data_IF_231673007807
#
_entry.id   IF_231673007807
#
_cell.length_a   1.000
_cell.length_b   1.000
_cell.length_c   1.000
_cell.angle_alpha   90.00
_cell.angle_beta   90.00
_cell.angle_gamma   90.00
#
_symmetry.space_group_name_H-M   'P 1'
#
loop_
_entity.id
_entity.type
_entity.pdbx_description
1 polymer ?
#
# COMPACT_ATOMS: atom_id res chain seq x y z
N UNK A 1 14.73 4.67 -19.26
CA UNK A 1 14.21 5.87 -18.52
C UNK A 1 14.18 6.77 -19.35
N UNK A 2 12.71 7.40 -19.62
CA UNK A 2 12.32 8.63 -20.81
C UNK A 2 13.17 9.52 -20.65
N UNK A 3 14.01 10.31 -21.83
CA UNK A 3 14.68 11.56 -22.11
C UNK A 3 14.06 12.39 -22.76
N UNK A 4 14.27 13.65 -22.87
CA UNK A 4 13.25 14.97 -23.35
C UNK A 4 13.69 14.49 -25.25
N UNK A 5 14.87 13.94 -25.49
CA UNK A 5 14.89 13.51 -26.71
C UNK A 5 13.87 12.16 -27.48
N UNK A 6 13.11 11.87 -26.33
CA UNK A 6 12.31 10.79 -27.17
C UNK A 6 10.66 11.69 -27.21
N UNK A 7 11.03 12.67 -26.94
CA UNK A 7 10.03 13.77 -27.38
C UNK A 7 9.53 14.45 -28.68
N UNK A 8 8.75 13.99 -29.80
CA UNK A 8 8.81 15.01 -30.54
C UNK A 8 7.80 15.73 -30.96
N UNK A 9 8.39 17.08 -31.38
CA UNK A 9 6.92 17.83 -31.52
C UNK A 9 5.57 17.60 -32.70
N UNK A 10 4.38 17.88 -32.56
CA UNK A 10 3.73 17.47 -33.52
C UNK A 10 3.07 18.54 -33.82
N UNK A 11 3.24 19.33 -35.43
CA UNK A 11 3.30 20.02 -35.82
C UNK A 11 1.57 20.38 -36.05
N UNK A 12 1.13 19.14 -36.83
CA UNK A 12 -0.23 18.55 -37.65
C UNK A 12 -1.26 19.32 -36.28
N UNK A 13 -0.85 18.55 -35.20
CA UNK A 13 -1.50 18.83 -33.75
C UNK A 13 -1.32 20.21 -32.99
N UNK A 14 -0.61 20.77 -33.03
CA UNK A 14 -0.10 22.28 -32.51
C UNK A 14 -1.16 23.24 -33.17
N UNK A 15 -0.99 24.07 -32.02
CA UNK A 15 -1.73 25.51 -32.73
C UNK A 15 -1.17 26.79 -32.10
N UNK A 16 -2.16 27.92 -32.19
CA UNK A 16 -1.71 28.94 -31.35
C UNK A 16 -1.71 29.44 -29.98
N UNK A 17 -2.58 28.20 -29.44
CA UNK A 17 -3.01 27.74 -28.22
C UNK A 17 -1.95 27.15 -27.03
N UNK A 18 -1.77 25.86 -28.10
CA UNK A 18 -0.58 24.78 -27.67
C UNK A 18 0.05 24.62 -27.86
N UNK A 19 0.95 23.61 -27.80
CA UNK A 19 2.23 22.47 -28.15
C UNK A 19 1.80 21.53 -28.37
N UNK A 20 1.78 20.57 -28.95
CA UNK A 20 1.96 19.17 -28.84
C UNK A 20 2.79 18.12 -29.11
N UNK A 21 2.83 17.24 -28.26
CA UNK A 21 4.29 16.54 -28.54
C UNK A 21 3.61 14.85 -28.59
N UNK A 22 4.71 14.49 -29.40
CA UNK A 22 4.17 12.37 -29.58
C UNK A 22 5.41 12.02 -28.83
N UNK A 23 5.36 10.54 -27.82
CA UNK A 23 6.17 10.11 -27.24
C UNK A 23 6.59 9.18 -28.66
N UNK A 24 7.91 9.21 -28.79
CA UNK A 24 8.06 8.03 -29.96
C UNK A 24 9.04 6.52 -28.98
N UNK A 25 9.31 6.72 -28.35
CA UNK A 25 9.44 4.71 -27.50
C UNK A 25 8.73 4.92 -26.21
N UNK A 26 9.00 3.33 -26.26
CA UNK A 26 8.01 2.01 -25.45
C UNK A 26 7.93 2.80 -24.15
N UNK A 27 7.23 3.13 -23.46
CA UNK A 27 6.81 3.18 -21.83
C UNK A 27 6.20 2.27 -21.18
N UNK A 28 7.30 1.85 -19.79
CA UNK A 28 6.65 0.85 -18.86
C UNK A 28 6.06 1.69 -17.99
N UNK A 29 5.06 1.34 -18.23
CA UNK A 29 4.64 1.67 -16.31
C UNK A 29 3.79 0.94 -15.84
N UNK A 30 4.40 0.35 -14.96
CA UNK A 30 4.10 -0.71 -13.64
C UNK A 30 4.84 -1.80 -14.60
N UNK A 31 4.20 -3.41 -14.44
CA UNK A 31 4.72 -4.26 -15.42
C UNK A 31 4.09 -4.44 -16.77
N UNK A 32 3.26 -2.87 -17.08
CA UNK A 32 2.76 -2.85 -18.42
C UNK A 32 3.91 -2.12 -18.80
N UNK A 33 4.24 -3.01 -20.54
CA UNK A 33 4.45 -2.20 -21.71
C UNK A 33 3.71 -1.69 -22.35
N UNK A 34 3.77 -0.36 -22.64
CA UNK A 34 3.12 -0.04 -24.03
C UNK A 34 4.47 0.41 -24.90
N UNK A 35 3.98 -0.63 -26.08
CA UNK A 35 5.37 -0.11 -26.69
C UNK A 35 4.52 1.08 -27.89
N UNK A 36 5.49 1.52 -28.75
CA UNK A 36 5.39 2.70 -29.11
C UNK A 36 4.23 2.52 -30.67
N UNK A 37 3.98 1.61 -30.75
CA UNK A 37 2.88 1.34 -32.22
C UNK A 37 1.47 1.18 -31.62
N UNK A 38 1.76 1.46 -29.29
CA UNK A 38 -0.32 1.62 -29.57
C UNK A 38 0.32 2.89 -28.42
N UNK A 39 1.30 3.82 -28.84
CA UNK A 39 1.24 5.19 -27.89
C UNK A 39 0.57 5.94 -28.10
N UNK A 40 -0.77 5.81 -29.84
CA UNK A 40 -1.25 6.80 -30.44
C UNK A 40 -2.37 7.48 -29.59
N UNK A 41 -2.55 6.96 -28.04
CA UNK A 41 -3.24 7.63 -27.19
C UNK A 41 -2.59 8.40 -26.26
N UNK A 42 -1.21 8.60 -26.01
CA UNK A 42 -0.79 9.60 -25.05
C UNK A 42 0.20 10.90 -25.82
N UNK A 43 -1.24 11.86 -25.71
CA UNK A 43 -0.64 13.03 -26.47
C UNK A 43 -0.96 13.77 -25.06
N UNK A 44 0.68 15.04 -25.15
CA UNK A 44 1.08 16.20 -24.19
C UNK A 44 0.74 17.28 -24.80
N UNK A 45 -0.36 18.03 -24.13
CA UNK A 45 -0.69 19.57 -24.47
C UNK A 45 -0.18 20.67 -23.36
N UNK A 46 0.85 21.28 -24.26
CA UNK A 46 1.64 21.97 -23.35
C UNK A 46 0.58 24.06 -23.92
N UNK A 47 0.04 24.07 -22.72
CA UNK A 47 -1.08 25.13 -22.73
C UNK A 47 0.40 26.55 -22.08
N UNK A 48 0.74 27.36 -22.20
CA UNK A 48 1.70 28.58 -21.56
C UNK A 48 3.34 28.66 -22.22
N UNK A 49 4.12 29.46 -21.19
CA UNK A 49 5.28 29.95 -21.22
C UNK A 49 5.96 29.02 -20.83
N UNK A 50 6.33 27.74 -20.28
CA UNK A 50 6.66 26.69 -19.54
C UNK A 50 8.23 26.07 -19.99
N UNK A 51 9.01 26.36 -19.20
CA UNK A 51 10.17 25.46 -20.37
C UNK A 51 9.56 24.00 -20.35
N UNK A 52 9.44 23.04 -21.32
CA UNK A 52 9.04 21.63 -22.22
C UNK A 52 9.68 21.00 -20.92
N UNK A 53 11.14 21.72 -20.43
CA UNK A 53 11.63 20.94 -19.74
C UNK A 53 11.28 20.57 -18.27
N UNK A 54 10.80 21.85 -17.98
CA UNK A 54 10.16 21.49 -16.70
C UNK A 54 8.90 20.62 -16.65
N UNK A 55 8.23 20.81 -17.58
CA UNK A 55 6.79 20.22 -17.52
C UNK A 55 7.41 18.32 -17.90
N UNK A 56 8.22 18.24 -18.67
CA UNK A 56 8.96 16.69 -18.89
C UNK A 56 9.33 16.32 -17.35
N UNK A 57 10.22 17.16 -16.53
CA UNK A 57 10.41 16.11 -15.16
C UNK A 57 9.61 16.64 -14.61
N UNK A 58 8.41 17.22 -14.23
CA UNK A 58 7.16 17.01 -13.69
C UNK A 58 6.69 15.67 -13.89
N UNK A 59 6.23 15.39 -15.81
CA UNK A 59 6.00 13.50 -16.00
C UNK A 59 6.49 13.21 -15.39
N UNK A 60 8.10 12.98 -15.79
CA UNK A 60 9.09 11.94 -15.39
C UNK A 60 9.21 11.38 -13.51
N UNK A 61 8.55 12.61 -12.71
CA UNK A 61 8.50 12.55 -11.51
C UNK A 61 7.91 11.94 -11.24
N UNK A 62 6.43 12.31 -11.90
CA UNK A 62 4.87 10.94 -11.23
C UNK A 62 4.76 10.23 -11.72
N UNK A 63 5.93 9.68 -13.02
CA UNK A 63 5.85 8.00 -13.40
C UNK A 63 6.59 7.38 -12.74
N UNK A 64 7.94 7.87 -11.68
CA UNK A 64 8.72 7.08 -11.04
C UNK A 64 7.79 7.20 -9.48
N UNK A 65 6.64 8.06 -8.89
CA UNK A 65 6.59 7.76 -7.83
C UNK A 65 5.57 7.09 -8.13
N UNK A 66 5.03 6.63 -9.08
CA UNK A 66 3.58 5.71 -9.81
C UNK A 66 4.03 4.58 -9.93
N UNK A 67 5.47 4.33 -10.51
CA UNK A 67 6.29 2.98 -10.10
C UNK A 67 6.68 2.59 -9.17
N UNK A 68 6.93 3.94 -7.87
CA UNK A 68 7.55 3.61 -6.59
C UNK A 68 6.20 2.68 -6.01
N UNK A 69 5.06 3.51 -6.06
CA UNK A 69 3.86 2.60 -5.58
C UNK A 69 3.67 1.21 -6.12
N UNK A 70 3.69 0.78 -7.56
CA UNK A 70 4.10 -0.70 -8.05
C UNK A 70 4.95 -1.35 -6.90
N UNK A 71 6.01 -0.97 -6.58
CA UNK A 71 6.73 -1.96 -6.15
C UNK A 71 6.24 -2.18 -4.22
N UNK A 72 5.59 -1.17 -4.17
CA UNK A 72 5.24 -1.30 -3.01
C UNK A 72 3.89 -2.18 -2.74
N UNK A 73 3.05 -1.92 -3.97
CA UNK A 73 1.70 -2.96 -3.95
C UNK A 73 2.18 -4.42 -4.44
N UNK A 74 3.07 -4.27 -5.05
CA UNK A 74 3.51 -5.51 -6.15
C UNK A 74 4.19 -6.10 -4.37
N UNK A 75 5.28 -5.63 -3.64
CA UNK A 75 5.44 -6.42 -2.11
C UNK A 75 4.71 -6.68 -1.22
N UNK A 76 3.49 -5.64 -1.25
CA UNK A 76 2.05 -6.33 -0.72
C UNK A 76 1.50 -7.27 -1.33
N UNK A 77 1.49 -7.36 -2.57
CA UNK A 77 0.40 -8.65 -3.06
C UNK A 77 1.35 -9.68 -3.27
N UNK A 78 2.61 -10.04 -4.01
CA UNK A 78 3.11 -11.33 -3.89
C UNK A 78 3.95 -11.61 -2.44
N UNK A 79 4.10 -11.05 -1.45
CA UNK A 79 4.77 -11.26 -0.08
C UNK A 79 3.51 -11.73 0.62
N UNK A 80 2.43 -12.68 0.10
CA UNK A 80 1.19 -13.33 1.01
C UNK A 80 2.12 -13.19 2.31
N UNK A 81 1.51 -11.93 3.15
CA UNK A 81 1.90 -12.33 4.98
C UNK A 81 3.08 -11.61 4.82
N UNK A 82 3.43 -10.33 4.68
CA UNK A 82 3.87 -9.52 5.91
C UNK A 82 3.48 -7.65 5.68
N UNK A 83 2.15 -7.29 6.10
CA UNK A 83 2.05 -6.20 6.52
C UNK A 83 3.33 -5.51 7.61
N UNK A 84 4.09 -6.28 8.30
CA UNK A 84 5.16 -6.02 8.87
C UNK A 84 6.08 -5.08 8.44
N UNK A 85 6.54 -5.55 7.24
CA UNK A 85 7.56 -5.56 6.11
C UNK A 85 6.49 -4.25 5.71
N UNK A 86 5.37 -3.81 5.02
CA UNK A 86 4.63 -2.81 4.59
C UNK A 86 4.67 -1.08 5.76
N UNK A 87 4.84 -1.86 7.12
CA UNK A 87 4.65 -0.79 8.08
C UNK A 87 6.09 -0.45 8.42
N UNK A 88 7.11 -1.25 8.25
CA UNK A 88 8.78 -0.68 8.33
C UNK A 88 8.87 0.43 6.87
N UNK A 89 8.23 -0.50 5.86
CA UNK A 89 8.49 0.81 4.87
C UNK A 89 7.76 2.06 4.95
N UNK A 90 6.63 2.17 5.51
CA UNK A 90 6.02 3.65 5.86
C UNK A 90 6.82 4.34 6.79
N UNK A 91 6.82 6.12 6.14
CA UNK A 91 6.84 6.68 7.27
C UNK A 91 6.60 6.78 8.54
N UNK A 92 7.68 7.24 9.74
CA UNK A 92 7.41 6.24 11.40
C UNK A 92 6.18 7.66 11.63
N UNK A 93 5.48 8.17 10.94
CA UNK A 93 4.69 9.14 11.31
C UNK A 93 3.10 8.35 10.80
N UNK A 94 3.26 7.17 10.16
CA UNK A 94 2.13 6.80 9.72
C UNK A 94 2.46 4.80 10.12
N UNK A 95 1.11 4.58 10.96
CA UNK A 95 0.58 3.23 11.45
C UNK A 95 -0.60 2.87 10.41
N UNK A 96 -0.63 1.54 10.18
CA UNK A 96 -1.58 0.91 9.80
C UNK A 96 -2.21 0.44 10.65
N UNK A 97 -4.06 0.87 10.02
CA UNK A 97 -4.59 0.97 11.81
C UNK A 97 -5.57 -0.61 11.54
N UNK A 98 -5.29 -1.85 11.67
CA UNK A 98 -5.95 -2.66 11.69
C UNK A 98 -6.00 -3.82 12.62
N UNK A 99 -6.73 -4.51 13.05
CA UNK A 99 -6.46 -5.75 13.52
C UNK A 99 -5.44 -6.22 14.63
N UNK A 100 -4.57 -6.42 13.25
CA UNK A 100 -3.66 -6.90 13.51
C UNK A 100 -2.47 -6.34 14.19
N UNK A 101 -2.26 -5.26 13.93
CA UNK A 101 -1.84 -3.63 14.43
C UNK A 101 -2.50 -3.07 15.69
N UNK A 102 -3.24 -3.60 16.41
CA UNK A 102 -4.37 -3.03 17.46
C UNK A 102 -4.36 -3.96 18.45
N UNK A 103 -3.66 -3.58 19.75
CA UNK A 103 -3.77 -4.32 20.98
C UNK A 103 -4.87 -4.84 21.22
N UNK A 104 -6.07 -4.58 21.28
CA UNK A 104 -6.99 -6.08 21.00
C UNK A 104 -6.85 -6.91 20.12
N UNK A 105 -6.22 -7.22 19.09
CA UNK A 105 -6.10 -8.38 18.36
C UNK A 105 -5.03 -9.36 18.97
N UNK A 106 -5.68 -10.71 19.16
CA UNK A 106 -4.55 -11.96 19.60
C UNK A 106 -4.55 -12.98 18.54
N UNK A 107 -3.70 -13.58 18.93
CA UNK A 107 -3.64 -14.93 17.95
C UNK A 107 -4.28 -15.68 18.98
N UNK A 108 -4.31 -17.28 18.32
CA UNK A 108 -4.69 -18.49 18.78
C UNK A 108 -3.36 -18.85 19.55
N UNK A 109 -3.30 -19.23 20.96
CA UNK A 109 -2.00 -20.23 21.05
C UNK A 109 -1.94 -21.26 20.69
N UNK A 110 -3.23 -21.33 19.96
CA UNK A 110 -3.32 -23.37 19.59
C UNK A 110 -2.94 -23.91 18.08
N UNK A 111 -3.10 -22.80 17.46
CA UNK A 111 -2.69 -22.68 16.08
C UNK A 111 -3.45 -21.47 15.59
N UNK A 112 -2.95 -21.23 14.16
CA UNK A 112 -3.39 -20.40 13.25
C UNK A 112 -4.29 -20.53 12.47
N UNK A 113 -5.36 -20.22 11.94
CA UNK A 113 -6.28 -19.87 10.72
C UNK A 113 -5.85 -18.94 9.97
N UNK A 114 -5.38 -19.40 8.71
CA UNK A 114 -4.93 -17.91 7.76
C UNK A 114 -5.75 -17.06 7.74
N UNK A 115 -4.98 -16.04 7.94
CA UNK A 115 -5.75 -14.83 8.11
C UNK A 115 -6.48 -14.63 9.36
N UNK A 116 -6.52 -14.94 9.87
CA UNK A 116 -7.32 -14.82 11.32
C UNK A 116 -6.72 -14.17 12.67
N UNK A 117 -7.29 -13.56 13.50
CA UNK A 117 -7.32 -12.84 14.24
C UNK A 117 -8.08 -12.37 15.83
N UNK A 118 -7.89 -12.48 16.63
CA UNK A 118 -9.44 -12.49 17.70
C UNK A 118 -9.19 -10.93 18.71
N UNK A 119 -10.49 -10.52 18.50
CA UNK A 119 -10.71 -9.55 19.23
C UNK A 119 -10.79 -9.16 20.85
N UNK A 120 -9.85 -8.84 21.37
CA UNK A 120 -9.88 -9.09 23.15
C UNK A 120 -10.44 -7.41 23.71
N UNK A 121 -11.11 -6.60 23.12
CA UNK A 121 -11.45 -5.35 23.50
C UNK A 121 -11.94 -5.23 24.34
N UNK A 122 -12.91 -6.02 25.01
CA UNK A 122 -13.42 -5.92 26.59
C UNK A 122 -13.21 -6.94 27.25
N UNK A 123 -11.86 -8.01 27.20
CA UNK A 123 -11.28 -8.85 28.35
C UNK A 123 -9.98 -8.47 28.24
N UNK A 124 -9.66 -8.77 29.58
CA UNK A 124 -8.43 -8.43 30.03
C UNK A 124 -7.27 -9.15 30.33
N UNK A 125 -6.18 -8.92 29.78
CA UNK A 125 -5.21 -10.08 29.80
C UNK A 125 -4.37 -9.41 30.26
N UNK A 126 -3.23 -10.24 31.01
CA UNK A 126 -2.22 -9.71 31.13
C UNK A 126 -0.72 -10.37 31.20
N UNK A 127 -1.36 -11.92 30.59
CA UNK A 127 -0.82 -12.72 30.53
C UNK A 127 -0.55 -13.54 29.43
N UNK A 128 0.41 -14.73 28.99
CA UNK A 128 0.25 -15.59 28.14
C UNK A 128 -0.87 -16.94 28.58
N UNK A 129 -0.47 -16.87 29.77
CA UNK A 129 -1.57 -18.13 30.51
C UNK A 129 -2.98 -17.73 30.30
N UNK A 130 -3.29 -16.34 30.77
CA UNK A 130 -4.72 -15.63 30.40
C UNK A 130 -5.46 -15.82 28.80
N UNK A 131 -4.59 -15.65 28.08
CA UNK A 131 -4.92 -15.89 26.55
C UNK A 131 -5.30 -17.64 26.16
N UNK A 132 -4.56 -18.26 26.95
CA UNK A 132 -4.40 -19.97 26.76
C UNK A 132 -5.75 -20.53 27.48
N UNK A 133 -5.76 -19.51 28.80
CA UNK A 133 -7.04 -19.89 29.76
C UNK A 133 -8.52 -19.23 28.86
N UNK A 134 -8.54 -18.29 28.07
CA UNK A 134 -9.68 -17.58 27.09
C UNK A 134 -10.36 -18.28 26.65
N UNK A 135 -9.11 -19.35 25.49
CA UNK A 135 -9.39 -20.16 24.57
C UNK A 135 -9.86 -21.47 24.77
N UNK A 136 -9.30 -21.76 26.22
CA UNK A 136 -9.43 -23.01 26.37
C UNK A 136 -11.19 -23.24 26.89
N UNK A 137 -11.34 -21.79 27.93
CA UNK A 137 -12.65 -22.37 28.59
C UNK A 137 -13.97 -21.61 27.16
N UNK A 138 -13.90 -20.90 26.71
CA UNK A 138 -14.76 -19.81 25.86
C UNK A 138 -14.87 -20.00 24.78
N UNK A 139 -15.28 -21.55 24.33
CA UNK A 139 -15.05 -21.81 22.88
C UNK A 139 -16.08 -21.08 21.72
N UNK A 140 -17.37 -20.72 22.57
CA UNK A 140 -18.76 -20.57 22.39
C UNK A 140 -18.76 -18.96 20.88
N UNK A 141 -17.58 -18.07 22.24
CA UNK A 141 -17.73 -16.91 21.81
C UNK A 141 -16.18 -16.19 21.23
N UNK A 142 -15.21 -17.10 20.45
CA UNK A 142 -14.42 -17.11 20.23
C UNK A 142 -15.03 -16.77 18.29
N UNK A 143 -15.76 -17.61 17.85
CA UNK A 143 -16.46 -17.23 16.73
C UNK A 143 -16.40 -16.01 16.32
N UNK A 144 -17.40 -15.25 16.93
CA UNK A 144 -17.91 -13.90 17.30
C UNK A 144 -17.01 -12.84 17.37
N UNK A 145 -15.58 -12.77 17.73
CA UNK A 145 -14.46 -13.11 18.17
C UNK A 145 -13.54 -12.52 16.92
N UNK A 146 -13.44 -13.29 16.20
CA UNK A 146 -12.66 -13.68 14.55
C UNK A 146 -13.07 -12.66 14.14
N UNK A 147 -11.77 -12.29 13.67
CA UNK A 147 -11.41 -10.84 12.55
C UNK A 147 -10.79 -11.54 11.77
N UNK A 148 -10.04 -10.55 9.95
CA UNK A 148 -9.30 -10.82 9.65
C UNK A 148 -8.42 -10.05 9.90
N UNK A 149 -6.98 -10.29 9.44
CA UNK A 149 -5.63 -9.71 10.64
C UNK A 149 -6.02 -8.41 9.90
N UNK A 150 -6.12 -8.10 8.34
CA UNK A 150 -6.48 -6.83 7.72
C UNK A 150 -7.39 -5.93 7.72
N UNK A 151 -8.50 -5.79 8.62
CA UNK A 151 -9.62 -5.52 8.31
C UNK A 151 -9.52 -4.32 9.57
N UNK A 152 -10.05 -3.52 9.15
CA UNK A 152 -10.36 -2.22 9.78
C UNK A 152 -11.12 -2.33 11.25
N UNK A 153 -10.59 -1.86 12.06
CA UNK A 153 -10.88 -1.90 13.46
C UNK A 153 -11.24 -0.20 14.17
N UNK A 154 -12.52 0.20 14.63
CA UNK A 154 -13.16 1.21 14.90
C UNK A 154 -12.94 1.83 16.43
N UNK A 155 -12.37 0.51 16.92
CA UNK A 155 -11.19 0.79 18.22
C UNK A 155 -10.41 0.63 18.09
N UNK A 156 -9.39 0.97 17.09
CA UNK A 156 -8.32 1.25 17.33
C UNK A 156 -7.38 1.52 17.94
N UNK A 157 -6.18 0.75 18.89
CA UNK A 157 -5.35 1.46 19.97
C UNK A 157 -4.19 0.71 19.64
N UNK A 158 -3.11 1.51 19.30
CA UNK A 158 -1.54 1.24 19.17
C UNK A 158 -0.91 -0.11 20.27
N UNK A 159 -0.42 -0.82 20.11
CA UNK A 159 0.31 -1.78 20.79
C UNK A 159 1.40 -1.30 21.47
N UNK A 160 1.78 -0.87 22.57
CA UNK A 160 2.86 -0.39 23.55
C UNK A 160 3.20 -1.84 24.50
N UNK A 161 3.84 -2.31 24.15
CA UNK A 161 4.63 -3.73 24.85
C UNK A 161 5.22 -3.14 26.35
N UNK A 162 5.40 -1.88 26.57
CA UNK A 162 5.84 -1.62 28.08
C UNK A 162 4.55 -1.34 28.83
N UNK A 163 3.16 -1.33 28.53
CA UNK A 163 2.01 -1.03 29.71
C UNK A 163 0.85 -2.48 29.25
N UNK A 164 0.74 -3.27 28.06
CA UNK A 164 0.17 -3.69 27.67
C UNK A 164 0.31 -5.18 27.46
N UNK A 165 0.20 -6.31 28.01
CA UNK A 165 0.18 -7.60 27.68
C UNK A 165 -0.77 -7.70 26.35
N UNK A 166 0.14 -8.50 24.98
CA UNK A 166 -0.91 -8.55 24.00
C UNK A 166 0.07 -10.21 23.04
N UNK A 167 -1.01 -11.40 23.03
CA UNK A 167 -0.29 -12.52 22.35
C UNK A 167 -0.34 -11.97 20.76
N UNK A 168 0.40 -10.93 20.54
CA UNK A 168 0.47 -10.88 18.95
C UNK A 168 1.66 -10.05 18.53
N UNK A 169 2.16 -11.37 17.71
CA UNK A 169 3.70 -10.97 17.08
C UNK A 169 3.74 -9.56 16.91
N UNK A 170 2.88 -8.57 15.99
CA UNK A 170 3.28 -7.16 15.18
C UNK A 170 4.12 -6.57 16.44
#
# INVERSE_FOLDING_TARGET
>A
MIKESDFIKNNDESDSNYTCYNLTTSIRIFNHLIADENLEEVYIYVSGNGELTAIINYIIHYIDWFSSCENVLKSYYENKLNIKYLQKSLPSNINLECCQSCRHGNFCPYGDSDNEIFCFKDIVINSKHDVCEYFSNNSTFINERSRKLLDFCTEYKLILHDKYYTYNDW
#
